data_IF_963748429070
#
_entry.id   IF_963748429070
#
_cell.length_a   1.000
_cell.length_b   1.000
_cell.length_c   1.000
_cell.angle_alpha   90.00
_cell.angle_beta   90.00
_cell.angle_gamma   90.00
#
_symmetry.space_group_name_H-M   'P 1'
#
loop_
_entity.id
_entity.type
_entity.pdbx_description
1 polymer ?
#
# COMPACT_ATOMS: atom_id res chain seq x y z
N UNK A 1 15.23 2.69 -15.85
CA UNK A 1 16.23 1.83 -14.47
C UNK A 1 15.18 0.88 -13.89
N UNK A 2 14.17 0.05 -14.68
CA UNK A 2 13.86 -1.80 -14.56
C UNK A 2 14.97 -2.28 -13.87
N UNK A 3 16.13 -2.53 -13.95
CA UNK A 3 17.47 -3.72 -14.05
C UNK A 3 17.62 -3.54 -12.80
N UNK A 4 17.45 -2.47 -11.71
CA UNK A 4 18.24 -2.12 -10.44
C UNK A 4 18.03 -3.48 -9.53
N UNK A 5 18.93 -4.20 -8.88
CA UNK A 5 18.52 -4.79 -7.82
C UNK A 5 18.09 -4.39 -6.42
N UNK A 6 17.24 -4.95 -5.90
CA UNK A 6 16.40 -3.92 -5.02
C UNK A 6 16.76 -5.34 -3.66
N UNK A 7 16.21 -4.35 -2.48
CA UNK A 7 16.23 -5.36 -1.20
C UNK A 7 15.27 -4.67 -0.11
N UNK A 8 14.45 -5.66 0.84
CA UNK A 8 13.59 -5.10 2.02
C UNK A 8 14.31 -5.98 3.22
N UNK A 9 13.95 -5.41 4.54
CA UNK A 9 13.90 -6.49 5.57
C UNK A 9 12.65 -5.82 6.11
N UNK A 10 12.24 -7.04 6.33
CA UNK A 10 10.89 -7.44 7.15
C UNK A 10 11.00 -6.99 8.13
N UNK A 11 9.96 -6.90 9.57
CA UNK A 11 9.22 -6.89 10.95
C UNK A 11 9.89 -8.11 11.10
N UNK A 12 10.04 -9.31 10.48
CA UNK A 12 10.06 -10.76 11.28
C UNK A 12 12.13 -11.24 10.91
N UNK A 13 12.62 -9.97 10.60
CA UNK A 13 13.97 -10.18 10.43
C UNK A 13 14.62 -10.98 9.29
N UNK A 14 13.28 -10.72 8.38
CA UNK A 14 13.77 -11.91 6.74
C UNK A 14 14.33 -10.45 5.63
N UNK A 15 15.61 -10.76 5.08
CA UNK A 15 16.10 -10.11 3.76
C UNK A 15 15.61 -10.49 2.96
N UNK A 16 14.49 -9.63 1.97
CA UNK A 16 14.04 -10.61 0.57
C UNK A 16 14.45 -9.37 -0.23
N UNK A 17 15.93 -10.25 -0.83
CA UNK A 17 16.53 -9.65 -1.98
C UNK A 17 15.64 -9.82 -4.10
N UNK A 18 15.46 -8.96 -4.29
CA UNK A 18 15.20 -8.80 -6.01
C UNK A 18 15.86 -8.98 -6.47
N UNK A 19 16.76 -9.75 -7.41
CA UNK A 19 17.55 -9.32 -8.22
C UNK A 19 17.36 -10.04 -9.96
N UNK A 20 18.15 -9.02 -10.58
CA UNK A 20 18.46 -9.69 -12.03
C UNK A 20 18.71 -11.20 -12.35
N UNK A 21 18.15 -12.02 -13.24
CA UNK A 21 18.60 -13.02 -13.67
C UNK A 21 20.87 -13.64 -13.62
N UNK A 22 21.22 -12.43 -14.01
CA UNK A 22 22.95 -12.68 -13.29
C UNK A 22 23.32 -12.24 -12.64
N UNK A 23 22.98 -11.15 -11.61
CA UNK A 23 23.32 -11.26 -10.83
C UNK A 23 22.35 -12.57 -9.63
N UNK A 24 21.67 -13.20 -10.05
CA UNK A 24 20.92 -14.42 -8.83
C UNK A 24 22.00 -15.57 -9.71
N UNK A 25 22.48 -15.83 -10.17
CA UNK A 25 23.37 -16.48 -11.13
C UNK A 25 24.63 -16.95 -10.22
N UNK A 26 25.22 -15.28 -10.59
CA UNK A 26 26.47 -14.46 -9.87
C UNK A 26 26.58 -15.54 -8.15
N UNK A 27 25.26 -14.49 -7.59
CA UNK A 27 25.23 -15.00 -6.27
C UNK A 27 25.71 -16.80 -5.72
N UNK A 28 24.64 -17.28 -6.57
CA UNK A 28 24.58 -19.05 -5.79
C UNK A 28 23.53 -19.43 -4.38
N UNK A 29 22.80 -18.55 -4.50
CA UNK A 29 21.83 -18.39 -3.10
C UNK A 29 20.39 -19.53 -3.77
N UNK A 30 19.58 -20.04 -3.17
CA UNK A 30 18.66 -20.44 -3.42
C UNK A 30 17.86 -19.18 -3.24
N UNK A 31 16.72 -19.00 -4.41
CA UNK A 31 16.05 -18.35 -4.90
C UNK A 31 14.59 -18.88 -6.00
N UNK A 32 13.50 -17.98 -6.04
CA UNK A 32 12.49 -18.44 -6.73
C UNK A 32 12.68 -17.20 -7.57
N UNK A 33 11.94 -18.11 -9.21
CA UNK A 33 11.91 -16.84 -10.13
C UNK A 33 10.82 -16.96 -10.27
N UNK A 34 10.68 -15.18 -10.27
CA UNK A 34 9.23 -14.51 -10.25
C UNK A 34 9.02 -14.57 -11.59
N UNK A 35 7.59 -14.74 -11.28
CA UNK A 35 6.43 -14.73 -12.98
C UNK A 35 5.56 -14.73 -12.78
N UNK A 36 4.54 -13.54 -13.49
CA UNK A 36 3.31 -13.33 -13.05
C UNK A 36 2.55 -13.48 -14.48
N UNK A 37 1.06 -13.34 -14.18
CA UNK A 37 -0.01 -14.47 -15.11
C UNK A 37 0.15 -16.18 -14.74
N UNK A 38 -1.50 -16.32 -15.34
CA UNK A 38 -1.53 -17.48 -15.82
C UNK A 38 -1.30 -18.46 -16.61
N UNK A 39 -0.96 -19.67 -16.78
CA UNK A 39 -0.66 -20.45 -17.87
C UNK A 39 0.46 -20.58 -18.70
N UNK A 40 0.29 -20.25 -19.64
CA UNK A 40 1.25 -20.18 -20.86
C UNK A 40 1.74 -19.04 -20.92
N UNK A 41 1.10 -18.34 -20.81
CA UNK A 41 1.16 -16.83 -20.50
C UNK A 41 2.21 -15.94 -19.73
N UNK A 42 3.18 -16.52 -19.05
CA UNK A 42 3.70 -16.14 -17.71
C UNK A 42 4.79 -15.12 -18.25
N UNK A 43 4.58 -13.95 -18.62
CA UNK A 43 5.48 -13.28 -18.32
C UNK A 43 6.07 -12.69 -17.15
N UNK A 44 7.07 -12.27 -17.68
CA UNK A 44 7.80 -12.17 -16.36
C UNK A 44 9.45 -11.54 -16.27
N UNK A 45 10.25 -10.45 -16.09
CA UNK A 45 11.21 -9.55 -16.74
C UNK A 45 12.58 -10.55 -16.10
N UNK A 46 12.15 -11.86 -15.71
CA UNK A 46 12.91 -12.79 -15.53
C UNK A 46 14.25 -12.43 -14.22
N UNK A 47 13.54 -11.93 -13.11
CA UNK A 47 13.74 -11.08 -11.98
C UNK A 47 13.57 -12.95 -10.94
N UNK A 48 14.80 -13.17 -10.06
CA UNK A 48 14.48 -13.88 -9.00
C UNK A 48 14.58 -13.54 -7.61
N UNK A 49 13.98 -14.02 -6.90
CA UNK A 49 13.79 -13.55 -5.52
C UNK A 49 14.36 -14.53 -4.48
N UNK A 50 15.26 -14.28 -3.55
CA UNK A 50 15.88 -14.87 -2.73
C UNK A 50 15.75 -14.30 -1.22
N UNK A 51 15.12 -15.38 -0.52
CA UNK A 51 14.77 -14.74 0.98
C UNK A 51 15.61 -15.52 2.16
N UNK A 52 16.19 -14.86 2.87
CA UNK A 52 17.05 -15.17 4.19
C UNK A 52 16.40 -14.55 5.47
N UNK A 53 17.29 -15.80 6.28
CA UNK A 53 16.74 -15.26 7.48
C UNK A 53 17.34 -14.63 7.96
N UNK A 54 17.15 -13.72 9.16
CA UNK A 54 18.52 -12.65 9.61
C UNK A 54 18.73 -13.44 11.16
N UNK A 55 17.68 -14.07 11.49
CA UNK A 55 17.66 -14.29 12.73
C UNK A 55 18.76 -15.45 13.01
N UNK A 56 19.27 -15.61 14.39
CA UNK A 56 20.44 -15.97 15.41
C UNK A 56 19.59 -17.71 14.97
N UNK A 57 20.39 -18.91 14.97
CA UNK A 57 20.12 -19.94 14.70
C UNK A 57 19.25 -20.42 13.97
N UNK A 58 18.86 -20.16 12.66
CA UNK A 58 18.22 -20.07 11.73
C UNK A 58 18.63 -21.27 10.90
N UNK A 59 20.09 -21.13 10.85
CA UNK A 59 20.89 -21.51 9.51
C UNK A 59 22.17 -22.22 10.16
N UNK A 60 22.31 -23.19 9.62
CA UNK A 60 23.81 -23.85 9.76
C UNK A 60 24.82 -22.53 9.34
N UNK A 61 25.95 -23.14 10.32
CA UNK A 61 26.95 -22.09 10.24
C UNK A 61 27.30 -21.87 8.56
N UNK A 62 27.70 -22.92 8.46
CA UNK A 62 28.11 -23.33 6.73
C UNK A 62 27.17 -22.57 5.59
N UNK A 63 25.75 -22.67 6.01
CA UNK A 63 24.90 -21.97 4.87
C UNK A 63 25.44 -20.28 5.40
N UNK A 64 24.82 -19.97 6.74
CA UNK A 64 25.68 -18.32 6.82
C UNK A 64 26.56 -17.95 6.49
N UNK A 65 27.88 -18.58 6.37
CA UNK A 65 29.16 -18.31 5.72
C UNK A 65 28.95 -18.26 4.01
N UNK A 66 28.42 -19.25 3.19
CA UNK A 66 27.81 -19.22 2.39
C UNK A 66 27.13 -17.54 1.86
N UNK A 67 26.64 -17.60 2.85
CA UNK A 67 25.30 -16.03 2.41
C UNK A 67 25.95 -15.15 2.65
N UNK A 68 27.32 -14.91 3.84
CA UNK A 68 27.83 -13.66 3.68
C UNK A 68 28.72 -13.15 3.14
N UNK A 69 29.22 -14.73 2.19
CA UNK A 69 29.71 -14.58 1.20
C UNK A 69 29.54 -14.21 -0.37
N UNK A 70 28.33 -14.73 -0.78
CA UNK A 70 27.59 -14.23 -1.24
C UNK A 70 27.03 -12.67 -1.50
N UNK A 71 26.30 -12.14 -0.20
CA UNK A 71 26.36 -10.70 0.24
C UNK A 71 27.34 -9.87 -0.41
N UNK A 72 28.72 -9.84 0.23
CA UNK A 72 30.40 -9.00 -0.13
C UNK A 72 30.57 -9.21 -1.52
N UNK A 73 30.27 -10.41 -2.41
CA UNK A 73 30.57 -10.31 -3.79
C UNK A 73 29.24 -9.43 -4.61
N UNK A 74 28.02 -9.58 -3.77
CA UNK A 74 26.58 -8.39 -4.19
C UNK A 74 27.34 -7.26 -4.15
N UNK A 75 28.14 -7.02 -3.21
CA UNK A 75 28.53 -5.30 -2.87
C UNK A 75 29.49 -4.73 -3.76
N UNK A 76 30.54 -5.36 -3.41
CA UNK A 76 31.93 -5.38 -4.58
C UNK A 76 31.48 -5.32 -6.18
N UNK A 77 30.55 -6.38 -6.74
CA UNK A 77 29.98 -5.86 -8.15
C UNK A 77 29.02 -4.75 -8.65
N UNK A 78 28.55 -4.10 -7.70
CA UNK A 78 27.76 -3.01 -7.61
C UNK A 78 28.60 -1.89 -7.56
N UNK A 79 29.66 -2.34 -6.98
CA UNK A 79 30.68 -1.09 -6.02
C UNK A 79 31.41 -0.59 -7.71
N UNK A 80 31.57 -2.30 -8.34
CA UNK A 80 32.64 -1.86 -9.73
C UNK A 80 31.53 -1.10 -10.67
N UNK A 81 30.36 -1.01 -10.72
CA UNK A 81 28.96 -0.82 -11.76
C UNK A 81 29.16 0.40 -11.41
N UNK A 82 28.48 0.90 -10.41
CA UNK A 82 28.60 2.39 -10.05
C UNK A 82 29.81 2.92 -9.99
N UNK A 83 31.38 2.58 -10.47
CA UNK A 83 32.64 3.42 -10.04
C UNK A 83 32.57 3.71 -8.94
N UNK A 84 32.17 3.25 -8.15
CA UNK A 84 32.27 3.96 -6.35
C UNK A 84 33.47 3.57 -5.80
N UNK A 85 34.17 4.59 -5.32
CA UNK A 85 35.31 4.39 -4.34
C UNK A 85 34.86 3.32 -3.15
N UNK A 86 35.79 2.89 -2.57
CA UNK A 86 36.24 1.30 -1.36
C UNK A 86 35.07 1.96 -0.21
N UNK A 87 35.28 3.29 0.26
CA UNK A 87 34.30 3.97 0.78
C UNK A 87 33.17 4.60 0.87
N UNK A 88 32.58 3.93 -0.91
CA UNK A 88 31.17 4.78 -1.16
C UNK A 88 30.25 3.55 -0.65
N UNK A 89 29.05 4.49 -0.01
CA UNK A 89 27.78 3.72 0.21
C UNK A 89 27.10 2.94 -0.82
N UNK A 90 27.38 1.77 -1.12
CA UNK A 90 26.28 0.82 -2.28
C UNK A 90 25.11 0.82 -2.42
N UNK A 91 24.68 1.17 -1.38
CA UNK A 91 23.53 1.30 -1.33
C UNK A 91 22.11 2.64 -0.74
N UNK A 92 21.31 3.09 -1.40
CA UNK A 92 20.51 3.53 -0.37
C UNK A 92 19.09 3.33 0.34
N UNK A 93 19.18 3.35 1.33
CA UNK A 93 18.27 2.65 2.51
C UNK A 93 17.53 3.35 2.87
N UNK A 94 16.06 3.28 3.09
CA UNK A 94 15.15 3.91 3.65
C UNK A 94 14.93 2.86 5.06
N UNK A 95 14.97 3.38 5.90
CA UNK A 95 14.61 2.71 7.42
C UNK A 95 13.85 3.28 8.50
N UNK A 96 13.31 2.74 9.36
CA UNK A 96 12.37 3.47 10.33
C UNK A 96 12.24 2.28 11.75
N UNK A 97 12.37 2.90 12.71
CA UNK A 97 11.95 2.16 14.31
C UNK A 97 10.88 2.54 14.69
N UNK A 98 10.45 2.08 15.49
CA UNK A 98 9.57 1.98 16.52
C UNK A 98 10.05 2.26 17.62
N UNK A 99 11.32 2.21 18.29
CA UNK A 99 12.58 1.97 18.96
C UNK A 99 13.41 3.36 18.86
N UNK A 100 13.06 4.56 18.58
CA UNK A 100 13.72 5.92 18.30
C UNK A 100 14.69 6.06 18.89
N UNK A 101 15.11 6.23 20.41
CA UNK A 101 16.15 5.87 21.32
C UNK A 101 17.31 4.70 20.67
N UNK A 102 16.72 3.65 20.69
CA UNK A 102 17.96 2.58 20.63
C UNK A 102 18.62 2.26 19.02
N UNK A 103 17.66 2.99 18.29
CA UNK A 103 17.58 3.08 16.75
C UNK A 103 18.91 4.32 16.33
N UNK A 104 18.20 5.40 17.18
CA UNK A 104 19.32 6.69 17.21
C UNK A 104 20.64 6.45 17.09
N UNK A 105 20.59 5.81 18.14
CA UNK A 105 22.02 5.29 19.45
C UNK A 105 22.53 4.14 18.37
N UNK A 106 21.80 3.30 17.57
CA UNK A 106 22.03 2.35 16.80
C UNK A 106 22.82 2.99 15.19
N UNK A 107 22.00 4.36 15.13
CA UNK A 107 23.09 4.91 13.77
C UNK A 107 24.28 5.90 13.66
N UNK A 108 23.88 6.04 15.19
CA UNK A 108 25.38 6.74 15.12
C UNK A 108 26.42 6.04 16.06
N UNK A 109 26.10 4.60 16.20
CA UNK A 109 27.29 4.20 16.29
C UNK A 109 27.80 3.53 15.08
N UNK A 110 27.37 3.04 14.03
CA UNK A 110 27.00 2.54 12.95
C UNK A 110 27.72 3.46 11.73
N UNK A 111 27.09 4.41 11.65
CA UNK A 111 27.52 5.29 10.67
C UNK A 111 27.74 6.66 10.66
N UNK A 112 28.54 7.55 9.40
CA UNK A 112 28.72 8.84 10.10
C UNK A 112 27.80 9.73 10.07
N UNK A 113 27.62 10.82 9.79
CA UNK A 113 26.55 11.74 10.66
C UNK A 113 26.46 12.35 8.86
N UNK A 114 27.49 12.84 8.26
CA UNK A 114 27.35 12.74 6.66
C UNK A 114 26.42 11.82 5.67
N UNK A 115 26.69 10.52 6.06
CA UNK A 115 26.06 9.02 5.28
C UNK A 115 24.11 9.32 5.71
N UNK A 116 23.88 9.93 7.03
CA UNK A 116 22.84 10.02 7.42
C UNK A 116 21.42 11.09 7.28
N UNK A 117 20.32 11.01 6.54
CA UNK A 117 19.83 11.56 6.42
C UNK A 117 18.29 11.61 6.95
N UNK A 118 18.35 12.47 8.28
CA UNK A 118 16.83 12.18 8.99
C UNK A 118 15.80 13.12 7.77
N UNK A 119 14.52 12.93 7.82
CA UNK A 119 13.47 13.13 7.07
C UNK A 119 12.44 13.10 7.76
N UNK A 120 12.27 14.17 8.16
CA UNK A 120 10.56 14.64 9.23
C UNK A 120 9.63 14.64 8.48
N UNK A 121 8.39 13.65 9.22
CA UNK A 121 7.33 13.63 7.80
C UNK A 121 6.55 14.74 8.53
N UNK A 122 5.93 15.70 8.29
CA UNK A 122 4.57 16.60 8.85
C UNK A 122 3.88 16.13 7.59
N UNK A 123 2.50 16.82 8.56
CA UNK A 123 1.20 17.02 8.20
C UNK A 123 0.54 18.02 7.32
N UNK A 124 0.61 17.44 5.93
CA UNK A 124 -0.18 18.99 5.44
C UNK A 124 -1.61 18.72 5.35
N UNK A 125 -2.11 19.74 5.70
CA UNK A 125 -3.51 19.96 5.41
C UNK A 125 -4.35 21.13 4.30
N UNK A 126 -5.25 20.83 3.81
CA UNK A 126 -6.02 21.06 2.93
C UNK A 126 -7.46 21.46 3.66
N UNK A 127 -7.82 22.48 2.68
CA UNK A 127 -9.80 22.93 3.52
C UNK A 127 -10.31 22.84 2.79
N UNK A 128 -11.11 22.99 1.84
CA UNK A 128 -12.32 23.30 0.72
C UNK A 128 -13.53 23.25 1.12
N UNK A 129 -14.27 24.30 0.69
CA UNK A 129 -15.68 24.88 1.32
C UNK A 129 -16.27 24.52 -0.46
N UNK A 130 -17.61 24.37 -0.28
CA UNK A 130 -18.44 24.22 -1.40
C UNK A 130 -17.97 22.70 -2.49
N UNK A 131 -18.19 21.88 -1.23
CA UNK A 131 -17.64 20.75 -2.79
C UNK A 131 -18.52 19.84 -2.51
N UNK A 132 -18.64 19.48 -3.53
CA UNK A 132 -20.18 18.13 -3.77
C UNK A 132 -19.29 17.08 -3.54
N UNK A 133 -19.97 16.49 -2.42
CA UNK A 133 -19.70 15.33 -1.40
C UNK A 133 -20.58 14.14 -2.16
N UNK A 134 -20.23 13.42 -2.24
CA UNK A 134 -21.17 12.18 -2.69
C UNK A 134 -21.68 11.27 -0.77
N UNK A 135 -23.11 10.78 -1.58
CA UNK A 135 -23.78 10.18 -0.44
C UNK A 135 -23.41 9.06 -0.73
N UNK A 136 -22.59 8.61 0.60
CA UNK A 136 -22.14 7.25 0.91
C UNK A 136 -22.78 6.53 1.70
N UNK A 137 -23.27 5.26 0.71
CA UNK A 137 -24.31 4.31 1.25
C UNK A 137 -23.32 2.99 0.68
N UNK A 138 -22.58 2.22 1.86
CA UNK A 138 -21.80 0.97 1.85
C UNK A 138 -22.71 -0.32 1.94
N UNK A 139 -22.84 -0.63 0.83
CA UNK A 139 -23.85 -1.39 0.78
C UNK A 139 -23.18 -3.09 0.24
N UNK A 140 -23.77 -4.15 1.39
CA UNK A 140 -22.56 -5.29 1.13
C UNK A 140 -22.70 -6.11 -0.48
N UNK A 141 -21.69 -6.72 -0.55
CA UNK A 141 -21.70 -7.12 -1.63
C UNK A 141 -22.69 -8.80 -2.04
N UNK A 142 -22.76 -8.17 -3.50
CA UNK A 142 -23.82 -9.44 -3.38
C UNK A 142 -23.49 -10.71 -4.07
N UNK A 143 -23.36 -11.72 -2.84
CA UNK A 143 -23.33 -13.20 -2.75
C UNK A 143 -23.88 -13.72 -3.72
N UNK A 144 -23.00 -14.61 -4.04
CA UNK A 144 -23.83 -15.69 -4.94
C UNK A 144 -24.75 -16.73 -4.51
N UNK A 145 -26.02 -16.52 -4.52
CA UNK A 145 -26.79 -17.77 -4.28
C UNK A 145 -27.19 -18.70 -5.40
N UNK A 146 -27.08 -20.24 -5.04
CA UNK A 146 -27.74 -21.06 -6.26
C UNK A 146 -28.44 -21.04 -6.96
N UNK A 147 -28.22 -20.28 -8.00
CA UNK A 147 -30.00 -19.87 -8.64
C UNK A 147 -29.83 -20.56 -10.07
N UNK A 148 -30.59 -20.37 -10.71
CA UNK A 148 -31.27 -20.74 -12.06
C UNK A 148 -30.45 -19.54 -13.07
N UNK A 149 -31.09 -19.94 -14.39
CA UNK A 149 -30.07 -19.54 -15.47
C UNK A 149 -30.61 -18.10 -15.34
N UNK A 150 -31.52 -17.96 -15.65
CA UNK A 150 -32.21 -16.35 -15.44
C UNK A 150 -31.93 -15.29 -14.07
N UNK A 151 -31.42 -16.14 -12.76
CA UNK A 151 -30.77 -15.31 -11.67
C UNK A 151 -29.19 -15.02 -11.75
N UNK A 152 -28.60 -15.72 -12.88
CA UNK A 152 -27.20 -15.68 -13.46
C UNK A 152 -27.40 -14.11 -13.87
N UNK A 153 -27.97 -13.76 -15.02
CA UNK A 153 -27.59 -12.30 -15.39
C UNK A 153 -28.21 -11.15 -14.26
N UNK A 154 -29.36 -11.52 -13.68
CA UNK A 154 -29.71 -10.11 -12.63
C UNK A 154 -28.72 -9.93 -11.61
N UNK A 155 -28.04 -11.07 -11.25
CA UNK A 155 -26.64 -10.98 -10.39
C UNK A 155 -25.35 -10.26 -10.78
N UNK A 156 -25.27 -10.72 -12.24
CA UNK A 156 -24.09 -9.93 -13.46
C UNK A 156 -24.28 -8.67 -12.94
N UNK A 157 -25.45 -7.91 -13.83
CA UNK A 157 -25.69 -6.69 -13.73
C UNK A 157 -25.67 -6.15 -11.84
N UNK A 158 -26.49 -6.43 -10.96
CA UNK A 158 -26.17 -6.12 -9.53
C UNK A 158 -24.52 -6.15 -9.18
N UNK A 159 -23.73 -6.91 -9.70
CA UNK A 159 -22.24 -6.90 -9.42
C UNK A 159 -21.67 -5.76 -9.98
N UNK A 160 -22.18 -5.51 -11.53
CA UNK A 160 -21.66 -4.56 -11.86
C UNK A 160 -22.08 -2.87 -11.34
N UNK A 161 -23.32 -2.90 -11.43
CA UNK A 161 -23.52 -1.71 -10.64
C UNK A 161 -23.19 -1.32 -9.33
N UNK A 162 -22.56 -2.30 -8.48
CA UNK A 162 -22.16 -2.48 -7.20
C UNK A 162 -20.84 -1.75 -7.34
N UNK A 163 -19.85 -2.32 -8.35
CA UNK A 163 -18.52 -2.27 -8.69
C UNK A 163 -18.58 -0.78 -9.18
N UNK A 164 -19.27 -0.56 -9.90
CA UNK A 164 -18.85 1.05 -11.02
C UNK A 164 -19.51 2.02 -9.35
N UNK A 165 -20.39 1.40 -8.65
CA UNK A 165 -20.36 2.14 -7.50
C UNK A 165 -19.00 2.96 -6.78
N UNK A 166 -18.45 1.64 -6.62
CA UNK A 166 -17.24 1.64 -5.85
C UNK A 166 -16.36 2.35 -6.45
N UNK A 167 -16.79 2.08 -7.88
CA UNK A 167 -15.24 2.89 -8.63
C UNK A 167 -15.25 4.67 -8.91
N UNK A 168 -16.64 4.88 -8.87
CA UNK A 168 -17.20 6.12 -8.92
C UNK A 168 -16.83 6.98 -7.48
N UNK A 169 -16.78 6.45 -6.61
CA UNK A 169 -16.50 6.94 -5.36
C UNK A 169 -14.56 6.78 -4.76
N UNK A 170 -14.51 5.67 -5.27
CA UNK A 170 -13.01 6.11 -5.40
C UNK A 170 -12.14 6.97 -6.21
N UNK A 171 -12.66 7.33 -7.37
CA UNK A 171 -12.18 8.14 -8.53
C UNK A 171 -12.53 9.51 -7.61
N UNK A 172 -14.20 9.95 -7.19
CA UNK A 172 -13.80 10.87 -6.41
C UNK A 172 -13.07 11.15 -4.89
N UNK A 173 -12.55 10.27 -4.72
CA UNK A 173 -11.81 10.15 -3.00
C UNK A 173 -10.09 10.59 -3.79
N UNK A 174 -9.75 10.01 -5.06
CA UNK A 174 -8.86 10.45 -5.16
C UNK A 174 -8.88 12.11 -5.72
N UNK A 175 -9.84 11.94 -6.64
CA UNK A 175 -10.26 13.78 -7.09
C UNK A 175 -10.09 14.93 -5.59
N UNK A 176 -10.28 13.99 -4.58
CA UNK A 176 -10.52 14.88 -3.43
C UNK A 176 -8.86 14.99 -2.69
N UNK A 177 -8.32 13.82 -2.90
CA UNK A 177 -6.58 13.74 -2.86
C UNK A 177 -6.09 14.42 -3.16
N UNK A 178 -6.60 14.97 -4.60
CA UNK A 178 -5.61 15.74 -5.58
C UNK A 178 -5.83 17.31 -5.30
N UNK A 179 -6.83 17.32 -4.06
CA UNK A 179 -8.13 18.87 -4.43
C UNK A 179 -8.12 19.63 -5.34
N UNK A 180 -8.31 18.16 -6.44
CA UNK A 180 -8.88 18.80 -7.69
C UNK A 180 -9.98 20.01 -7.88
N UNK A 181 -10.25 21.40 -8.33
CA UNK A 181 -11.25 21.98 -8.94
C UNK A 181 -12.16 21.53 -9.28
N UNK A 182 -12.50 20.50 -9.96
CA UNK A 182 -13.70 19.85 -10.45
C UNK A 182 -14.86 19.19 -9.35
N UNK A 183 -14.14 19.15 -7.89
CA UNK A 183 -15.28 18.80 -6.97
C UNK A 183 -15.74 20.14 -6.38
N UNK A 184 -15.69 21.39 -6.92
CA UNK A 184 -16.08 22.32 -6.58
C UNK A 184 -17.70 22.89 -7.24
N UNK A 185 -18.46 22.90 -6.54
CA UNK A 185 -20.31 23.18 -6.98
C UNK A 185 -20.00 24.29 -7.87
N UNK A 186 -19.50 25.05 -7.64
CA UNK A 186 -19.51 26.14 -9.03
C UNK A 186 -18.76 26.08 -10.10
N UNK A 187 -17.93 24.96 -10.25
CA UNK A 187 -17.25 24.69 -11.20
C UNK A 187 -18.14 24.52 -12.86
N UNK A 188 -17.41 25.31 -13.96
CA UNK A 188 -17.89 25.77 -15.07
C UNK A 188 -16.69 25.28 -15.84
N UNK A 189 -16.86 24.26 -16.33
CA UNK A 189 -15.66 23.68 -17.27
C UNK A 189 -16.50 23.47 -18.74
N UNK A 190 -15.74 23.94 -19.49
CA UNK A 190 -16.60 23.80 -20.76
C UNK A 190 -16.41 21.70 -21.04
N UNK A 191 -18.01 21.34 -21.22
CA UNK A 191 -18.21 19.64 -21.26
C UNK A 191 -17.24 19.26 -22.52
N UNK A 192 -16.18 19.78 -23.54
CA UNK A 192 -15.28 19.65 -24.18
C UNK A 192 -14.35 19.39 -23.93
N UNK A 193 -13.48 20.19 -22.50
CA UNK A 193 -12.84 19.52 -21.97
C UNK A 193 -12.46 19.01 -20.95
N UNK A 194 -13.25 18.56 -19.83
CA UNK A 194 -13.76 17.39 -19.25
C UNK A 194 -15.20 17.19 -18.69
N UNK A 195 -15.32 15.68 -18.38
CA UNK A 195 -16.62 15.37 -18.52
C UNK A 195 -16.26 14.39 -16.64
N UNK A 196 -15.94 14.75 -15.79
CA UNK A 196 -15.89 14.31 -14.96
C UNK A 196 -17.26 14.73 -14.56
N UNK A 197 -18.06 13.86 -12.95
CA UNK A 197 -19.08 14.42 -12.54
C UNK A 197 -18.99 13.86 -11.20
N UNK A 198 -19.18 14.69 -10.27
CA UNK A 198 -19.31 13.85 -9.19
C UNK A 198 -20.49 12.71 -8.81
N UNK A 199 -20.04 11.64 -8.32
CA UNK A 199 -21.16 11.00 -7.87
C UNK A 199 -22.58 11.29 -7.61
N UNK A 200 -23.84 10.45 -8.27
CA UNK A 200 -25.07 10.90 -7.46
C UNK A 200 -25.33 9.66 -6.82
N UNK A 201 -26.07 9.91 -5.33
CA UNK A 201 -26.28 11.81 -5.22
C UNK A 201 -25.12 12.09 -4.45
N UNK A 202 -25.55 13.68 -4.26
CA UNK A 202 -24.58 14.28 -3.16
C UNK A 202 -24.73 15.43 -2.79
N UNK A 203 -24.33 16.13 -1.81
CA UNK A 203 -24.24 17.56 -1.36
C UNK A 203 -23.05 18.31 -1.46
N UNK A 204 -23.38 19.40 -1.14
CA UNK A 204 -22.44 20.53 -0.89
C UNK A 204 -22.07 20.58 0.63
N UNK A 205 -20.86 20.58 0.89
CA UNK A 205 -19.71 20.05 2.01
C UNK A 205 -18.50 21.01 1.84
N UNK A 206 -17.81 20.77 2.68
CA UNK A 206 -16.93 21.11 2.94
C UNK A 206 -16.07 19.93 3.20
N UNK A 207 -14.67 19.85 2.87
CA UNK A 207 -13.54 18.82 2.69
C UNK A 207 -12.30 18.80 3.53
N UNK A 208 -11.75 18.89 4.52
CA UNK A 208 -10.42 18.51 4.85
C UNK A 208 -9.56 17.06 4.80
N UNK A 209 -8.57 17.22 3.98
CA UNK A 209 -7.32 16.17 3.53
C UNK A 209 -6.38 16.95 4.16
N UNK A 210 -6.04 15.34 5.02
CA UNK A 210 -4.44 15.37 5.69
C UNK A 210 -3.84 13.86 4.85
N UNK A 211 -2.59 15.20 4.69
CA UNK A 211 -1.53 14.18 3.67
C UNK A 211 -0.47 14.05 4.42
N UNK A 212 0.63 13.36 4.64
CA UNK A 212 1.51 12.70 5.10
C UNK A 212 2.48 12.01 4.25
N UNK A 213 3.49 12.68 4.10
CA UNK A 213 4.69 11.66 2.81
C UNK A 213 5.70 11.41 3.60
N UNK A 214 6.15 9.95 3.15
CA UNK A 214 7.53 9.55 3.88
C UNK A 214 7.31 8.15 4.16
N UNK A 215 8.39 7.49 4.77
CA UNK A 215 8.10 6.35 4.96
C UNK A 215 7.37 5.94 6.66
N UNK A 216 5.77 5.76 6.54
CA UNK A 216 5.07 5.65 7.75
C UNK A 216 5.61 4.41 7.66
N UNK A 217 5.37 3.86 10.12
CA UNK A 217 5.52 2.83 10.32
C UNK A 217 3.88 2.76 10.23
N UNK A 218 3.46 1.11 10.16
CA UNK A 218 2.31 0.32 10.53
C UNK A 218 1.65 0.76 11.81
N UNK A 219 2.29 0.73 12.67
CA UNK A 219 1.76 1.76 14.07
C UNK A 219 1.46 3.06 13.81
N UNK A 220 1.90 4.14 13.04
CA UNK A 220 1.36 5.33 12.84
C UNK A 220 0.26 4.70 11.72
N UNK A 221 0.15 4.05 11.08
CA UNK A 221 -1.58 4.09 10.20
C UNK A 221 -2.24 3.35 11.19
N UNK A 222 -2.42 2.28 11.60
CA UNK A 222 -3.03 2.16 12.62
C UNK A 222 -3.54 3.37 13.73
N UNK A 223 -2.74 3.73 14.87
CA UNK A 223 -3.43 5.26 15.05
C UNK A 223 -3.86 5.85 14.40
N UNK A 224 -4.05 6.42 13.12
CA UNK A 224 -4.93 7.04 12.26
C UNK A 224 -6.25 6.49 12.59
N UNK A 225 -6.19 5.28 12.00
CA UNK A 225 -7.21 4.63 11.75
C UNK A 225 -8.02 4.29 13.50
N UNK A 226 -7.55 3.83 14.01
CA UNK A 226 -7.34 3.98 15.42
C UNK A 226 -8.51 5.54 15.82
N UNK A 227 -8.02 6.47 15.67
CA UNK A 227 -8.19 7.65 16.38
C UNK A 227 -9.99 8.32 15.34
N UNK A 228 -9.87 7.99 13.90
CA UNK A 228 -11.04 7.90 12.97
C UNK A 228 -11.99 7.20 13.75
N UNK A 229 -11.83 6.16 14.06
CA UNK A 229 -13.05 4.80 14.48
C UNK A 229 -13.40 5.86 16.07
N UNK A 230 -12.39 6.12 16.55
CA UNK A 230 -12.77 6.45 17.80
C UNK A 230 -13.59 8.04 17.97
N UNK A 231 -13.44 8.53 16.94
CA UNK A 231 -13.78 9.75 17.01
C UNK A 231 -15.60 9.38 16.12
N UNK A 232 -16.11 8.88 15.17
CA UNK A 232 -17.16 8.25 14.76
C UNK A 232 -18.03 7.76 16.06
N UNK A 233 -17.17 7.14 16.20
CA UNK A 233 -17.81 6.06 17.58
C UNK A 233 -18.32 6.89 18.97
N UNK A 234 -17.41 8.02 18.64
CA UNK A 234 -18.04 8.95 19.96
C UNK A 234 -19.16 9.98 19.52
N UNK A 235 -19.87 9.84 18.69
CA UNK A 235 -20.64 10.99 18.25
C UNK A 235 -22.05 10.83 18.86
N UNK A 236 -22.25 11.72 19.78
CA UNK A 236 -24.03 12.01 19.88
C UNK A 236 -24.71 12.56 18.68
N UNK A 237 -25.90 12.45 19.15
CA UNK A 237 -26.85 12.91 17.84
C UNK A 237 -26.96 14.20 18.48
N UNK A 238 -26.33 15.03 17.46
CA UNK A 238 -26.51 16.70 17.29
C UNK A 238 -25.25 17.53 16.68
N UNK A 239 -23.52 16.59 16.23
CA UNK A 239 -22.66 17.48 15.99
C UNK A 239 -23.19 17.78 14.22
N UNK A 240 -21.92 18.71 13.72
CA UNK A 240 -21.61 18.94 12.33
C UNK A 240 -20.61 17.90 11.65
N UNK A 241 -20.93 16.49 12.13
CA UNK A 241 -19.74 15.63 12.10
C UNK A 241 -19.79 15.18 10.40
N UNK A 242 -18.52 14.79 9.99
CA UNK A 242 -18.15 14.16 8.59
C UNK A 242 -18.89 13.12 8.48
N UNK A 243 -19.73 12.96 7.08
CA UNK A 243 -20.84 11.76 6.95
C UNK A 243 -19.89 10.59 6.54
N UNK A 244 -18.51 10.52 6.20
CA UNK A 244 -17.37 9.25 6.47
C UNK A 244 -16.41 10.16 6.38
N UNK A 245 -15.65 9.08 6.71
CA UNK A 245 -14.19 9.67 6.19
C UNK A 245 -13.24 8.57 5.65
N UNK A 246 -12.16 8.81 4.58
CA UNK A 246 -11.30 7.82 3.37
C UNK A 246 -9.86 8.30 3.97
N UNK A 247 -9.28 6.60 4.33
CA UNK A 247 -7.83 6.53 4.77
C UNK A 247 -7.13 5.93 2.97
N UNK A 248 -6.55 6.43 2.20
CA UNK A 248 -5.53 6.17 1.52
C UNK A 248 -4.34 6.56 1.53
N UNK A 249 -3.30 4.83 1.18
CA UNK A 249 -2.14 4.61 1.97
C UNK A 249 -1.93 3.97 0.27
N UNK A 250 -0.69 4.88 -0.01
CA UNK A 250 0.04 4.87 -0.98
C UNK A 250 1.25 3.83 -0.47
N UNK A 251 1.27 2.25 -0.97
CA UNK A 251 2.84 1.79 -0.63
C UNK A 251 3.84 1.96 -1.77
N UNK A 252 5.19 1.26 -1.06
CA UNK A 252 6.40 1.63 -1.74
C UNK A 252 6.30 0.67 -3.10
N UNK A 253 6.28 0.82 -4.39
CA UNK A 253 6.22 -0.14 -5.11
C UNK A 253 7.65 -0.76 -5.76
N UNK A 254 8.57 0.00 -5.05
CA UNK A 254 10.03 -0.71 -5.50
C UNK A 254 10.44 -1.90 -4.43
N UNK A 255 9.32 -1.89 -3.45
CA UNK A 255 9.46 -3.17 -2.28
C UNK A 255 9.27 -4.36 -2.64
N UNK A 256 10.43 -5.58 -2.88
CA UNK A 256 9.38 -7.10 -3.34
C UNK A 256 8.70 -7.45 -2.46
N UNK A 257 8.60 -7.05 -1.19
CA UNK A 257 7.62 -7.25 -0.14
C UNK A 257 6.65 -5.62 0.75
N UNK A 258 5.72 -5.49 -0.20
CA UNK A 258 4.59 -4.55 0.53
C UNK A 258 3.85 -4.91 1.58
N UNK A 259 3.49 -6.54 1.73
CA UNK A 259 2.33 -6.46 2.85
C UNK A 259 2.67 -8.37 3.02
N UNK A 260 2.67 -8.47 4.87
CA UNK A 260 2.57 -9.25 5.22
C UNK A 260 1.47 -9.71 5.87
N UNK A 261 0.54 -11.07 5.21
CA UNK A 261 -0.29 -11.63 6.19
C UNK A 261 -0.13 -11.92 7.84
N UNK A 262 -1.26 -11.97 8.25
CA UNK A 262 -1.15 -12.77 9.72
C UNK A 262 -0.68 -13.70 9.75
N UNK A 263 -1.65 -14.72 9.49
CA UNK A 263 -1.26 -16.06 8.98
C UNK A 263 -0.03 -16.70 8.42
N UNK A 264 0.89 -15.43 7.71
CA UNK A 264 2.10 -15.67 7.24
C UNK A 264 3.52 -15.11 8.16
N UNK A 265 2.93 -14.98 9.19
CA UNK A 265 3.99 -14.01 10.57
C UNK A 265 5.00 -15.16 10.66
N UNK A 266 4.57 -16.46 10.89
CA UNK A 266 5.38 -17.89 11.43
C UNK A 266 6.41 -18.34 10.34
N UNK A 267 5.70 -17.64 9.06
CA UNK A 267 6.03 -18.58 7.68
C UNK A 267 6.64 -17.76 6.72
N UNK A 268 7.73 -17.25 6.80
CA UNK A 268 8.84 -16.33 6.02
C UNK A 268 8.65 -17.04 4.08
N UNK A 269 8.28 -18.30 4.05
CA UNK A 269 8.93 -18.85 2.64
C UNK A 269 7.57 -18.45 1.80
N UNK A 270 6.14 -17.81 2.48
CA UNK A 270 5.13 -18.29 1.63
C UNK A 270 4.63 -16.49 1.42
N UNK A 271 5.47 -15.56 2.16
CA UNK A 271 5.31 -14.42 2.01
C UNK A 271 5.01 -13.80 0.43
N UNK A 272 3.68 -13.20 -0.17
CA UNK A 272 3.25 -12.30 -1.30
C UNK A 272 4.34 -11.49 -1.76
N UNK A 273 5.25 -12.15 -2.78
CA UNK A 273 6.47 -11.45 -3.54
C UNK A 273 5.72 -10.60 -4.70
N UNK A 274 6.47 -9.79 -4.62
CA UNK A 274 5.66 -8.02 -5.58
C UNK A 274 6.45 -8.64 -6.61
N UNK A 275 6.54 -7.47 -8.08
CA UNK A 275 7.41 -6.91 -8.82
C UNK A 275 8.16 -5.58 -8.82
N UNK A 276 8.80 -5.53 -8.25
CA UNK A 276 9.34 -4.20 -8.24
C UNK A 276 9.40 -3.02 -9.33
N UNK A 277 8.65 -3.01 -9.24
CA UNK A 277 7.99 -1.94 -10.48
C UNK A 277 8.49 -0.45 -10.52
N UNK A 278 8.82 0.37 -11.54
CA UNK A 278 8.58 1.72 -11.20
C UNK A 278 7.05 2.77 -11.93
N UNK A 279 6.84 1.60 -12.82
CA UNK A 279 5.40 2.50 -13.53
C UNK A 279 4.21 1.69 -12.86
N UNK A 280 3.80 0.65 -11.87
CA UNK A 280 2.89 0.39 -11.20
C UNK A 280 2.94 1.41 -9.38
N UNK A 281 1.54 1.17 -9.79
CA UNK A 281 0.87 1.71 -8.36
C UNK A 281 0.07 0.74 -7.16
N UNK A 282 0.56 0.82 -5.90
CA UNK A 282 -0.12 0.44 -4.74
C UNK A 282 -0.35 0.99 -3.73
N UNK A 283 -1.71 1.01 -4.23
CA UNK A 283 -2.84 1.77 -2.71
C UNK A 283 -3.95 0.84 -2.77
N UNK A 284 -4.48 1.53 -1.41
CA UNK A 284 -5.67 1.17 -0.32
C UNK A 284 -6.34 2.07 0.14
N UNK A 285 -7.47 2.01 -0.21
CA UNK A 285 -8.80 3.02 0.82
C UNK A 285 -9.83 2.20 1.21
N UNK A 286 -9.11 2.82 2.38
CA UNK A 286 -10.26 2.69 3.70
C UNK A 286 -11.60 3.82 4.03
N UNK A 287 -12.84 3.27 3.65
CA UNK A 287 -14.04 4.20 3.53
C UNK A 287 -14.25 3.67 4.70
N UNK A 288 -14.55 4.87 5.84
CA UNK A 288 -15.36 4.13 7.46
C UNK A 288 -16.53 5.67 7.14
N UNK A 289 -18.25 4.89 7.38
CA UNK A 289 -18.88 6.07 7.63
C UNK A 289 -19.44 6.02 9.21
N UNK A 290 -20.19 6.96 9.32
CA UNK A 290 -20.94 6.71 10.71
C UNK A 290 -22.27 6.00 10.63
N UNK A 291 -22.13 4.82 11.14
CA UNK A 291 -23.67 3.97 11.14
C UNK A 291 -25.09 4.46 11.95
N UNK A 292 -25.79 4.94 10.63
CA UNK A 292 -27.19 5.40 11.13
C UNK A 292 -28.35 4.60 10.63
N UNK A 293 -28.09 3.60 9.90
CA UNK A 293 -28.54 2.37 9.45
C UNK A 293 -29.60 1.32 10.70
N UNK A 294 -30.70 2.36 10.36
CA UNK A 294 -31.70 2.23 11.37
C UNK A 294 -32.02 0.56 11.78
N UNK A 295 -31.35 -0.69 11.02
CA UNK A 295 -31.76 -2.07 11.39
C UNK A 295 -30.55 -2.54 11.80
N UNK A 296 -29.39 -1.90 11.80
CA UNK A 296 -28.38 -2.49 12.73
C UNK A 296 -28.76 -2.67 14.72
N UNK A 297 -28.35 -4.13 14.54
CA UNK A 297 -28.28 -4.60 15.84
C UNK A 297 -27.41 -3.63 16.71
N UNK A 298 -27.73 -3.43 17.82
CA UNK A 298 -27.24 -2.71 19.06
C UNK A 298 -25.93 -2.28 19.59
N UNK A 299 -25.10 -2.99 18.95
CA UNK A 299 -23.81 -3.14 19.11
C UNK A 299 -22.41 -3.74 17.36
N UNK A 300 -22.57 -3.23 16.46
CA UNK A 300 -22.10 -3.30 15.47
C UNK A 300 -21.07 -2.18 14.89
N UNK A 301 -20.14 -2.34 14.82
CA UNK A 301 -19.21 -0.80 14.58
C UNK A 301 -19.40 -0.23 13.17
N UNK A 302 -19.20 1.07 12.96
CA UNK A 302 -19.35 1.50 11.78
C UNK A 302 -19.70 0.51 10.53
N UNK A 303 -19.91 1.06 9.62
CA UNK A 303 -20.12 0.67 8.05
C UNK A 303 -18.67 1.12 7.75
N UNK A 304 -17.89 -0.27 6.89
CA UNK A 304 -16.80 0.14 6.57
C UNK A 304 -16.36 -0.43 4.76
N UNK A 305 -15.82 -0.33 3.94
CA UNK A 305 -15.37 -0.40 2.55
C UNK A 305 -13.76 -0.65 2.40
N UNK A 306 -13.34 -1.62 1.99
CA UNK A 306 -11.85 -1.34 1.62
C UNK A 306 -11.59 -1.51 0.24
N UNK A 307 -10.83 -1.17 -0.30
CA UNK A 307 -10.40 -0.98 -1.63
C UNK A 307 -8.94 -1.40 -1.86
N UNK A 308 -8.21 -2.21 -2.67
CA UNK A 308 -7.00 -2.46 -3.03
C UNK A 308 -6.47 -2.62 -3.97
N UNK A 309 -5.33 -2.02 -4.57
CA UNK A 309 -4.91 -2.30 -5.96
C UNK A 309 -3.88 -2.47 -5.63
N UNK A 310 -3.36 -3.71 -6.06
CA UNK A 310 -1.79 -4.59 -6.00
C UNK A 310 -1.30 -4.61 -7.34
N UNK A 311 -0.65 -4.12 -7.87
CA UNK A 311 -0.82 -4.01 -9.04
C UNK A 311 -1.19 -3.82 -10.16
N UNK A 312 -0.80 -4.23 -11.47
CA UNK A 312 -1.70 -4.10 -12.96
C UNK A 312 -2.87 -5.05 -12.96
N UNK A 313 -2.66 -5.79 -12.23
CA UNK A 313 -4.01 -7.44 -12.39
C UNK A 313 -5.04 -7.79 -11.23
N UNK A 314 -4.39 -6.89 -9.61
CA UNK A 314 -4.88 -7.43 -8.62
C UNK A 314 -5.77 -6.32 -7.96
N UNK A 315 -6.70 -6.25 -7.96
CA UNK A 315 -7.96 -5.57 -7.50
C UNK A 315 -8.67 -6.08 -6.24
N UNK A 316 -8.69 -5.64 -5.34
CA UNK A 316 -9.51 -5.97 -4.19
C UNK A 316 -10.73 -5.67 -3.51
N UNK A 317 -11.60 -5.83 -3.36
CA UNK A 317 -13.07 -5.37 -3.03
C UNK A 317 -13.63 -6.35 -1.37
N UNK A 318 -13.63 -5.22 -0.33
CA UNK A 318 -14.05 -5.90 1.13
C UNK A 318 -14.84 -5.52 2.07
#
# INVERSE_FOLDING_TARGET
MPDEDVWCIDNRGVLTLSVSGDTYQTLGLVGKRVSFGKGKAKEGDGRHVITLPLQPHTESEKNRERRNNSLKRLEERRRRQQALSKDGSVWRVLCSSAEEEKFSKFIDEQFNESEVILKDINCETFHQENVKIPIVQIVERPKPQSLELDGQSRMEDQMEDHEESIEQLLEWIGMAGLNSQRLQANDRVDPFVAVYEAPSPNTIGALTHFKWTGLLSPAFVQSVIDCVMKQLHSQASGSRDPQFVSIVGHACTWSPVCYIPPSLLDSPECTPIRDPSKDEEDTWCLVVTSGSSARQRREEPGCWLLAESAGKHDKRWG
#
